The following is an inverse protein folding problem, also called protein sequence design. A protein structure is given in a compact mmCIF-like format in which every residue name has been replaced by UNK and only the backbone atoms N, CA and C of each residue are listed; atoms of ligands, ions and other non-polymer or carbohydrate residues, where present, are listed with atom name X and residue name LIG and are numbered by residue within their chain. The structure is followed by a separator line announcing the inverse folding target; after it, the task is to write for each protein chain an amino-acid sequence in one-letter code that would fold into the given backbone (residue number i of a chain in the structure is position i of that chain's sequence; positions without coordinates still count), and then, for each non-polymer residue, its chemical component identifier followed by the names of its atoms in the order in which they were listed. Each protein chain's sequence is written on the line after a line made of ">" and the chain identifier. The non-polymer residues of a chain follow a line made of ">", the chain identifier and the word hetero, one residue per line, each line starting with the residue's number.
data_IF_698437833957
#
_entry.id   IF_698437833957
#
_cell.length_a   1.000
_cell.length_b   1.000
_cell.length_c   1.000
_cell.angle_alpha   90.00
_cell.angle_beta   90.00
_cell.angle_gamma   90.00
#
_symmetry.space_group_name_H-M   'P 1'
#
loop_
_entity.id
_entity.type
_entity.pdbx_description
1 polymer ?
#
# COMPACT_ATOMS: atom_id res chain seq x y z
N UNK A 1 -31.98 -8.30 -15.54
CA UNK A 1 -31.67 -8.94 -14.12
C UNK A 1 -31.12 -7.54 -13.44
N UNK A 2 -31.34 -6.94 -12.17
CA UNK A 2 -30.44 -6.01 -11.34
C UNK A 2 -29.10 -6.72 -10.97
N UNK A 3 -28.49 -5.88 -10.62
CA UNK A 3 -26.89 -6.26 -9.66
C UNK A 3 -27.59 -7.20 -8.58
N UNK A 4 -28.48 -7.01 -8.04
CA UNK A 4 -28.67 -7.47 -6.85
C UNK A 4 -28.92 -9.41 -6.59
N UNK A 5 -30.01 -9.22 -7.76
CA UNK A 5 -30.38 -10.46 -8.55
C UNK A 5 -28.63 -11.13 -9.23
N UNK A 6 -28.05 -10.25 -9.83
CA UNK A 6 -26.98 -11.02 -10.75
C UNK A 6 -25.85 -11.34 -9.45
N UNK A 7 -25.72 -10.89 -7.99
CA UNK A 7 -25.12 -11.17 -7.63
C UNK A 7 -25.80 -12.53 -6.17
N UNK A 8 -27.03 -12.34 -6.58
CA UNK A 8 -27.30 -13.67 -5.73
C UNK A 8 -27.00 -14.74 -6.15
N UNK A 9 -27.67 -14.37 -7.64
CA UNK A 9 -27.98 -16.28 -8.04
C UNK A 9 -25.57 -16.30 -8.14
N UNK A 10 -25.16 -15.42 -8.69
CA UNK A 10 -23.47 -16.15 -8.56
C UNK A 10 -23.24 -16.93 -7.00
N UNK A 11 -23.01 -16.02 -6.02
CA UNK A 11 -23.42 -16.43 -4.61
C UNK A 11 -23.85 -18.29 -4.45
N UNK A 12 -25.58 -18.12 -5.17
CA UNK A 12 -26.47 -19.44 -5.04
C UNK A 12 -25.41 -20.67 -5.82
N UNK A 13 -25.25 -20.53 -6.64
CA UNK A 13 -24.46 -20.95 -7.99
C UNK A 13 -23.06 -21.72 -7.41
N UNK A 14 -22.24 -20.24 -7.45
CA UNK A 14 -21.01 -21.12 -7.08
C UNK A 14 -20.76 -21.37 -5.74
N UNK A 15 -20.90 -20.17 -4.50
CA UNK A 15 -21.07 -20.81 -3.30
C UNK A 15 -21.93 -21.51 -2.30
N UNK A 16 -23.10 -22.24 -3.19
CA UNK A 16 -23.77 -22.77 -2.36
C UNK A 16 -24.72 -22.50 -1.71
N UNK A 17 -24.68 -21.48 -1.38
CA UNK A 17 -24.98 -20.82 0.29
C UNK A 17 -25.72 -19.26 -0.14
N UNK A 18 -26.57 -18.93 1.06
CA UNK A 18 -27.21 -17.28 0.60
C UNK A 18 -26.56 -15.97 1.39
N UNK A 19 -26.95 -15.06 0.72
CA UNK A 19 -26.03 -13.77 0.79
C UNK A 19 -25.68 -13.55 2.37
N UNK A 20 -26.44 -13.80 2.85
CA UNK A 20 -25.82 -13.75 4.50
C UNK A 20 -24.81 -14.17 5.14
N UNK A 21 -24.65 -15.38 4.77
CA UNK A 21 -23.76 -16.52 4.92
C UNK A 21 -22.43 -16.12 4.49
N UNK A 22 -22.47 -15.75 2.99
CA UNK A 22 -21.05 -15.06 2.21
C UNK A 22 -20.70 -13.75 2.56
N UNK A 23 -21.87 -12.88 3.55
CA UNK A 23 -21.18 -11.68 4.05
C UNK A 23 -21.01 -12.24 5.32
N UNK A 24 -21.43 -12.81 5.86
CA UNK A 24 -20.96 -13.05 7.47
C UNK A 24 -19.22 -13.83 7.32
N UNK A 25 -19.03 -14.88 6.69
CA UNK A 25 -17.73 -15.34 6.24
C UNK A 25 -16.82 -14.21 5.69
N UNK A 26 -17.45 -13.50 4.63
CA UNK A 26 -16.06 -12.15 4.36
C UNK A 26 -15.64 -11.59 5.56
N UNK A 27 -16.76 -10.82 6.44
CA UNK A 27 -16.80 -10.38 7.52
C UNK A 27 -15.86 -10.99 8.68
N UNK A 28 -15.93 -12.13 8.23
CA UNK A 28 -14.89 -13.13 9.75
C UNK A 28 -13.60 -13.31 8.82
N UNK A 29 -12.92 -13.19 7.85
CA UNK A 29 -12.13 -13.70 6.92
C UNK A 29 -11.21 -12.56 6.53
N UNK A 30 -10.14 -11.60 7.45
CA UNK A 30 -9.21 -10.36 6.73
C UNK A 30 -8.83 -10.93 5.73
N UNK A 31 -8.24 -12.05 5.71
CA UNK A 31 -7.51 -12.72 4.27
C UNK A 31 -8.44 -12.73 2.94
N UNK A 32 -9.79 -13.13 3.23
CA UNK A 32 -10.72 -12.98 2.17
C UNK A 32 -10.88 -11.61 1.94
N UNK A 33 -11.18 -10.29 2.51
CA UNK A 33 -11.23 -9.31 2.30
C UNK A 33 -10.00 -8.59 1.98
N UNK A 34 -8.97 -8.77 1.98
CA UNK A 34 -7.78 -8.40 1.65
C UNK A 34 -7.68 -9.16 -0.28
N UNK A 35 -8.01 -10.36 -0.77
CA UNK A 35 -8.09 -10.81 -1.75
C UNK A 35 -9.43 -10.16 -2.55
N UNK A 36 -10.36 -9.90 -2.28
CA UNK A 36 -11.19 -8.98 -2.69
C UNK A 36 -10.62 -7.53 -3.00
N UNK A 37 -10.19 -6.73 -2.36
CA UNK A 37 -9.57 -5.61 -2.21
C UNK A 37 -8.39 -5.41 -3.40
N UNK A 38 -8.04 -6.66 -3.63
CA UNK A 38 -6.51 -6.50 -4.61
C UNK A 38 -7.00 -7.05 -6.01
N UNK A 39 -8.18 -7.64 -5.79
CA UNK A 39 -9.16 -7.71 -7.33
C UNK A 39 -9.74 -6.56 -7.60
N UNK A 40 -10.29 -6.10 -6.40
CA UNK A 40 -10.82 -4.41 -6.90
C UNK A 40 -10.15 -3.42 -7.25
N UNK A 41 -9.21 -3.60 -7.11
CA UNK A 41 -7.87 -3.03 -7.12
C UNK A 41 -7.31 -2.83 -8.79
N UNK A 42 -6.90 -4.52 -8.88
CA UNK A 42 -6.38 -4.58 -10.30
C UNK A 42 -7.90 -4.17 -11.60
N UNK A 43 -8.71 -4.52 -10.72
CA UNK A 43 -10.13 -4.29 -11.91
C UNK A 43 -10.09 -2.77 -12.35
N UNK A 44 -10.04 -1.84 -10.95
CA UNK A 44 -10.22 -0.44 -10.99
C UNK A 44 -9.08 0.11 -11.86
N UNK A 45 -7.91 -0.05 -12.03
CA UNK A 45 -6.35 -0.37 -12.37
C UNK A 45 -6.80 0.17 -13.85
N UNK A 46 -6.88 -1.12 -14.34
CA UNK A 46 -7.56 -2.16 -15.79
C UNK A 46 -8.68 -0.93 -16.25
N UNK A 47 -9.31 -0.89 -15.66
CA UNK A 47 -10.67 0.27 -16.21
C UNK A 47 -9.88 1.49 -16.27
N UNK A 48 -8.81 1.90 -15.28
CA UNK A 48 -8.23 3.37 -15.53
C UNK A 48 -7.24 3.51 -16.77
N UNK A 49 -6.76 2.74 -16.72
CA UNK A 49 -5.35 2.37 -17.71
C UNK A 49 -6.45 2.59 -19.60
N UNK A 50 -7.72 2.01 -19.68
CA UNK A 50 -8.08 1.68 -20.76
C UNK A 50 -8.98 2.96 -21.16
N UNK A 51 -9.90 3.70 -20.17
CA UNK A 51 -10.80 4.71 -20.03
C UNK A 51 -10.21 6.18 -20.26
N UNK A 52 -9.38 6.27 -19.35
CA UNK A 52 -8.83 7.59 -18.92
C UNK A 52 -7.62 7.98 -19.73
N UNK A 53 -6.62 6.69 -20.19
CA UNK A 53 -5.38 6.67 -20.44
C UNK A 53 -5.48 6.38 -21.93
N UNK A 54 -6.40 5.65 -21.99
CA UNK A 54 -6.83 4.70 -23.51
C UNK A 54 -5.26 3.63 -24.03
N UNK A 55 -5.00 3.07 -23.06
CA UNK A 55 -4.13 2.12 -23.12
C UNK A 55 -4.84 1.00 -23.65
N UNK A 56 -4.08 0.00 -24.42
CA UNK A 56 -4.74 -1.43 -24.62
C UNK A 56 -4.23 -2.21 -23.82
N UNK A 57 -4.73 -2.95 -23.18
CA UNK A 57 -4.82 -3.63 -21.58
C UNK A 57 -4.83 -4.94 -21.36
N UNK A 58 -4.11 -6.31 -21.32
CA UNK A 58 -3.87 -7.74 -21.09
C UNK A 58 -3.86 -8.00 -19.74
N UNK A 59 -4.24 -8.65 -19.19
CA UNK A 59 -3.72 -9.71 -17.73
C UNK A 59 -3.42 -10.24 -17.91
N UNK A 60 -1.72 -10.42 -17.53
CA UNK A 60 -0.92 -11.45 -17.29
C UNK A 60 -1.70 -12.68 -16.66
N UNK A 61 -1.18 -14.37 -17.03
CA UNK A 61 -2.16 -15.17 -16.79
C UNK A 61 -1.16 -15.51 -15.13
N UNK A 62 -1.83 -16.15 -14.39
CA UNK A 62 -1.99 -16.06 -12.93
C UNK A 62 -1.07 -17.39 -12.59
N UNK A 63 -0.74 -18.74 -13.78
CA UNK A 63 -0.11 -20.36 -13.80
C UNK A 63 -0.01 -19.72 -15.25
N UNK A 64 1.59 -19.20 -15.05
CA UNK A 64 2.57 -19.27 -16.36
C UNK A 64 2.71 -20.87 -16.23
N UNK A 65 2.43 -21.21 -17.91
CA UNK A 65 3.22 -21.88 -18.45
C UNK A 65 4.47 -21.98 -18.54
N UNK A 66 5.73 -22.98 -18.30
CA UNK A 66 7.25 -23.16 -19.06
C UNK A 66 7.74 -21.97 -17.61
N UNK A 67 8.83 -21.84 -18.49
CA UNK A 67 9.91 -20.89 -17.78
C UNK A 67 9.55 -19.65 -17.88
N UNK A 68 9.31 -18.87 -16.50
CA UNK A 68 9.02 -17.37 -16.61
C UNK A 68 9.90 -16.57 -17.18
N UNK A 69 10.02 -15.25 -18.02
CA UNK A 69 10.97 -14.72 -18.27
C UNK A 69 11.28 -13.39 -17.12
N UNK A 70 12.10 -13.15 -16.92
CA UNK A 70 12.02 -12.21 -15.49
C UNK A 70 11.59 -11.02 -15.97
N UNK A 71 11.09 -10.14 -17.28
CA UNK A 71 9.84 -9.01 -17.06
C UNK A 71 8.75 -9.34 -17.27
N UNK A 72 8.12 -10.73 -17.23
CA UNK A 72 6.64 -10.92 -17.41
C UNK A 72 6.01 -10.57 -15.72
N UNK A 73 6.86 -10.16 -14.96
CA UNK A 73 6.62 -10.48 -13.47
C UNK A 73 5.49 -9.20 -12.85
N UNK A 74 4.41 -9.29 -13.88
CA UNK A 74 3.14 -7.99 -13.08
C UNK A 74 2.15 -8.71 -13.50
N UNK A 75 0.89 -7.42 -13.05
CA UNK A 75 -0.60 -7.80 -13.45
C UNK A 75 -1.00 -7.71 -14.61
N UNK A 76 -0.12 -6.86 -15.41
CA UNK A 76 -1.11 -6.42 -16.36
C UNK A 76 0.16 -5.74 -17.62
N UNK A 77 0.15 -6.34 -19.07
CA UNK A 77 0.91 -6.08 -19.99
C UNK A 77 -0.12 -4.64 -20.30
N UNK A 78 0.59 -3.51 -20.90
CA UNK A 78 -0.45 -2.64 -21.38
C UNK A 78 0.74 -1.77 -22.69
N UNK A 79 0.29 -1.30 -23.49
CA UNK A 79 0.80 -0.30 -24.30
C UNK A 79 -0.10 0.85 -25.02
N UNK A 80 0.09 1.56 -25.54
CA UNK A 80 -0.31 2.59 -26.08
C UNK A 80 -0.89 2.39 -27.36
N UNK A 81 -1.83 2.72 -27.84
CA UNK A 81 -2.47 2.18 -29.38
C UNK A 81 -1.46 2.83 -30.08
N UNK A 82 -1.61 1.77 -31.41
CA UNK A 82 -0.85 2.27 -32.53
C UNK A 82 1.01 1.87 -32.46
N UNK A 83 1.13 1.56 -31.10
CA UNK A 83 2.72 1.63 -30.49
C UNK A 83 2.76 0.10 -30.71
N UNK A 84 4.27 -0.62 -30.91
CA UNK A 84 4.21 -2.22 -30.59
C UNK A 84 4.87 -2.55 -29.44
N UNK A 85 5.32 -1.52 -28.60
CA UNK A 85 6.04 -1.81 -26.96
C UNK A 85 4.82 -1.96 -25.88
N UNK A 86 4.68 -3.27 -25.59
CA UNK A 86 4.47 -3.83 -24.61
C UNK A 86 5.04 -3.66 -23.12
N UNK A 87 4.32 -3.00 -22.36
CA UNK A 87 5.29 -3.07 -21.10
C UNK A 87 4.13 -3.65 -20.20
N UNK A 88 4.96 -4.43 -19.09
CA UNK A 88 4.17 -4.56 -17.71
C UNK A 88 4.32 -3.84 -16.47
N UNK A 89 2.75 -3.36 -16.21
CA UNK A 89 2.33 -3.25 -14.77
C UNK A 89 2.19 -3.82 -13.63
N UNK A 90 2.96 -4.03 -12.77
CA UNK A 90 2.36 -4.21 -11.25
C UNK A 90 1.68 -3.61 -10.60
N UNK A 91 0.40 -4.21 -10.05
CA UNK A 91 -0.59 -3.15 -9.08
C UNK A 91 -0.14 -3.82 -7.26
N UNK A 92 -0.40 -2.77 -6.44
CA UNK A 92 -0.47 -3.02 -5.16
C UNK A 92 -1.28 -2.34 -4.36
N UNK A 93 -1.35 -2.45 -2.80
CA UNK A 93 -2.17 -1.75 -2.50
C UNK A 93 -1.14 -0.87 -1.45
N UNK A 94 -1.07 0.14 -0.44
CA UNK A 94 -0.64 0.37 0.51
C UNK A 94 -0.18 -0.98 1.72
N UNK A 95 0.63 -0.48 2.60
CA UNK A 95 0.58 -1.04 3.63
C UNK A 95 -0.27 -0.97 4.61
N UNK A 96 -0.96 -1.48 5.16
CA UNK A 96 -2.69 -1.50 6.56
C UNK A 96 -1.75 -0.39 7.69
N UNK A 97 -1.11 -1.16 7.92
CA UNK A 97 -0.45 -1.09 9.44
C UNK A 97 0.89 -0.17 9.89
N UNK A 98 0.89 0.51 8.29
CA UNK A 98 2.65 1.74 8.43
C UNK A 98 2.66 2.42 10.14
N UNK A 99 1.65 3.00 10.29
CA UNK A 99 1.23 3.65 11.50
C UNK A 99 1.79 3.02 12.88
N UNK A 100 1.20 1.91 12.95
CA UNK A 100 1.47 1.17 14.03
C UNK A 100 2.35 0.69 14.12
N UNK A 101 2.95 0.31 12.94
CA UNK A 101 4.63 -0.48 13.15
C UNK A 101 5.93 0.67 13.62
N UNK A 102 5.35 1.99 13.06
CA UNK A 102 6.68 2.87 13.21
C UNK A 102 6.23 3.68 14.65
N UNK A 103 5.27 3.08 15.45
CA UNK A 103 4.88 2.87 16.81
C UNK A 103 4.25 4.65 16.13
N UNK A 104 3.52 5.48 15.87
CA UNK A 104 3.51 6.92 15.47
C UNK A 104 2.42 7.51 16.50
N UNK A 105 1.49 6.08 17.63
CA UNK A 105 0.81 6.77 18.62
C UNK A 105 1.95 7.63 19.49
N UNK A 106 3.08 7.26 19.80
CA UNK A 106 3.82 7.91 20.73
C UNK A 106 4.65 8.99 19.78
N UNK A 107 4.83 10.39 20.76
CA UNK A 107 5.13 11.72 20.16
C UNK A 107 6.55 11.66 19.90
N UNK A 108 7.63 10.49 20.56
CA UNK A 108 8.91 10.97 20.16
C UNK A 108 9.15 9.92 18.90
N UNK A 109 8.15 8.95 18.48
CA UNK A 109 8.13 8.00 16.96
C UNK A 109 7.52 8.96 15.95
N UNK A 110 6.61 9.40 16.22
CA UNK A 110 5.70 10.56 15.17
C UNK A 110 6.85 11.81 14.56
N UNK A 111 7.12 12.22 16.24
CA UNK A 111 8.35 13.77 15.75
C UNK A 111 9.67 13.04 14.56
N UNK A 112 10.35 11.75 15.14
CA UNK A 112 11.46 11.45 14.22
C UNK A 112 11.20 10.98 12.95
N UNK A 113 9.59 10.54 13.18
CA UNK A 113 9.75 9.80 11.68
C UNK A 113 9.37 11.27 10.95
N UNK A 114 8.42 12.29 10.96
CA UNK A 114 8.66 13.23 10.28
C UNK A 114 9.13 13.92 9.64
N UNK A 115 10.52 14.19 11.33
CA UNK A 115 11.62 14.94 11.13
C UNK A 115 12.51 13.88 9.77
N UNK A 116 12.48 12.41 9.84
CA UNK A 116 13.07 11.60 8.77
C UNK A 116 12.76 11.74 6.99
N UNK A 117 11.26 12.18 7.13
CA UNK A 117 11.04 12.26 6.02
C UNK A 117 10.36 13.69 5.70
N UNK A 118 10.98 14.61 6.35
CA UNK A 118 11.01 15.98 5.94
C UNK A 118 11.08 16.74 4.80
N UNK A 119 11.72 16.14 3.83
CA UNK A 119 11.84 16.14 2.56
C UNK A 119 10.75 16.14 1.87
N UNK A 120 9.45 15.28 2.46
CA UNK A 120 8.21 14.72 1.87
C UNK A 120 6.70 15.72 2.61
N UNK A 121 7.12 17.11 3.01
CA UNK A 121 6.08 17.55 4.10
C UNK A 121 5.71 19.26 3.28
N UNK A 122 5.33 19.53 2.93
CA UNK A 122 5.34 20.59 2.38
C UNK A 122 5.24 22.03 2.72
N UNK A 123 5.13 22.19 4.05
CA UNK A 123 4.88 22.82 5.07
C UNK A 123 6.25 22.98 5.55
N UNK A 124 7.03 22.27 5.67
CA UNK A 124 8.74 22.25 6.47
C UNK A 124 9.65 23.09 5.63
N UNK A 125 10.15 24.38 6.27
CA UNK A 125 10.95 24.85 5.41
C UNK A 125 12.60 24.68 5.86
N UNK A 126 13.16 23.52 4.78
CA UNK A 126 14.29 23.12 5.21
C UNK A 126 15.40 24.01 5.78
N UNK A 127 15.12 25.33 5.47
CA UNK A 127 16.43 26.62 6.28
C UNK A 127 16.07 26.84 7.32
N UNK A 128 15.06 26.72 7.60
CA UNK A 128 14.88 26.64 9.18
C UNK A 128 14.62 25.07 10.08
N UNK A 129 14.62 25.48 11.32
CA UNK A 129 15.10 24.77 12.28
C UNK A 129 13.43 23.10 12.26
N UNK A 130 13.98 22.14 11.28
CA UNK A 130 12.87 20.91 11.44
C UNK A 130 12.50 20.42 12.55
N UNK A 131 12.97 20.61 13.49
CA UNK A 131 12.79 19.90 14.71
C UNK A 131 11.71 21.06 15.39
N UNK A 132 12.18 22.09 15.32
CA UNK A 132 11.03 22.74 16.04
C UNK A 132 9.63 23.06 15.38
N UNK A 133 9.57 23.20 13.76
CA UNK A 133 8.38 23.34 12.88
C UNK A 133 7.85 21.84 13.40
N UNK A 134 8.59 20.75 13.10
CA UNK A 134 7.61 19.52 13.42
C UNK A 134 7.10 19.43 14.75
N UNK A 135 7.43 19.95 15.93
CA UNK A 135 6.89 19.98 17.34
C UNK A 135 5.83 20.78 17.45
N UNK A 136 5.94 22.08 17.13
CA UNK A 136 4.90 22.94 16.68
C UNK A 136 3.69 22.39 16.22
N UNK A 137 3.88 21.57 15.14
CA UNK A 137 2.91 21.09 13.55
C UNK A 137 2.48 20.20 14.96
N UNK A 138 2.88 19.50 15.40
CA UNK A 138 2.07 18.00 15.97
C UNK A 138 1.48 19.32 17.66
N UNK A 139 1.67 20.03 18.22
CA UNK A 139 1.33 20.66 19.33
C UNK A 139 -0.15 21.30 19.13
N UNK A 140 -0.01 22.07 17.96
CA UNK A 140 -0.98 22.48 17.35
C UNK A 140 -2.28 21.69 16.82
N UNK A 141 -1.70 20.43 16.15
CA UNK A 141 -2.96 19.59 15.48
C UNK A 141 -2.74 18.44 15.81
N UNK A 142 -2.01 17.87 17.16
CA UNK A 142 -2.39 17.14 18.01
C UNK A 142 -1.75 16.97 19.51
N UNK A 143 -2.77 18.27 20.21
CA UNK A 143 -2.93 18.90 21.26
C UNK A 143 -2.87 18.14 22.18
N UNK A 144 -3.12 16.46 22.46
CA UNK A 144 -3.49 15.50 23.45
C UNK A 144 -2.09 15.27 24.02
N UNK A 145 -1.11 15.04 22.51
CA UNK A 145 0.48 14.99 23.04
C UNK A 145 1.07 16.04 24.24
N UNK A 146 0.57 16.93 24.33
CA UNK A 146 1.21 17.69 25.25
C UNK A 146 0.54 17.07 26.91
N UNK A 147 -0.50 16.47 26.90
CA UNK A 147 -1.44 16.17 28.39
C UNK A 147 -1.66 15.02 28.45
N UNK A 148 -2.35 14.70 27.60
CA UNK A 148 -3.07 13.04 27.88
C UNK A 148 -2.62 11.74 27.54
N UNK A 149 -1.54 12.50 26.35
CA UNK A 149 -0.42 11.16 25.84
C UNK A 149 0.72 11.64 25.98
N UNK A 150 1.50 11.84 27.22
CA UNK A 150 2.20 12.12 27.71
C UNK A 150 3.72 11.12 28.02
N UNK A 151 3.12 9.24 27.78
CA UNK A 151 4.03 7.80 28.45
C UNK A 151 2.89 7.76 27.32
N UNK A 152 4.39 6.76 26.22
CA UNK A 152 4.53 5.81 25.12
C UNK A 152 3.86 4.64 25.65
N UNK A 153 2.96 4.08 24.86
CA UNK A 153 2.48 2.73 24.77
C UNK A 153 3.47 1.60 23.82
N UNK A 154 3.43 0.27 24.49
CA UNK A 154 3.64 -1.02 24.25
C UNK A 154 2.67 -1.91 24.09
N UNK A 155 3.19 -2.80 22.90
CA UNK A 155 2.30 -3.85 22.83
C UNK A 155 2.12 -4.74 23.93
N UNK A 156 1.45 -5.63 24.41
CA UNK A 156 0.84 -6.53 25.24
C UNK A 156 2.71 -7.49 25.23
N UNK A 157 2.58 -8.02 24.36
CA UNK A 157 3.91 -8.75 24.46
C UNK A 157 5.14 -8.63 24.17
N UNK A 158 5.67 -7.03 24.44
CA UNK A 158 6.83 -6.19 24.77
C UNK A 158 6.41 -5.81 25.97
N UNK A 159 5.23 -5.54 26.91
CA UNK A 159 5.16 -5.37 28.12
C UNK A 159 5.69 -6.67 29.13
N UNK A 160 5.17 -7.87 28.69
CA UNK A 160 5.21 -9.10 29.28
C UNK A 160 6.62 -9.43 29.22
N UNK A 161 7.10 -9.31 28.02
CA UNK A 161 8.55 -9.67 28.24
C UNK A 161 9.98 -8.84 28.50
N UNK A 162 9.24 -7.77 28.85
CA UNK A 162 10.28 -6.36 29.52
C UNK A 162 10.59 -6.90 31.05
N UNK A 163 11.80 -7.34 31.52
CA UNK A 163 12.39 -7.45 32.43
C UNK A 163 13.81 -6.02 32.61
N UNK A 164 13.99 -5.25 33.50
CA UNK A 164 14.88 -4.78 33.84
C UNK A 164 14.84 -4.32 35.09
N UNK A 165 16.32 -4.08 35.62
CA UNK A 165 16.30 -3.47 37.05
C UNK A 165 16.40 -2.13 36.81
N UNK A 166 17.11 -1.07 35.76
CA UNK A 166 16.89 0.12 35.74
C UNK A 166 15.98 0.98 35.88
N UNK A 167 15.70 1.80 36.47
CA UNK A 167 14.60 2.99 36.35
C UNK A 167 14.98 4.19 34.95
N UNK A 168 13.92 3.89 33.85
CA UNK A 168 14.18 4.25 33.38
C UNK A 168 12.57 4.47 32.57
N UNK A 169 12.59 6.01 31.41
CA UNK A 169 10.99 6.35 31.11
C UNK A 169 10.52 5.49 30.81
N UNK A 170 10.96 4.12 29.60
CA UNK A 170 10.39 3.22 29.10
C UNK A 170 9.78 2.27 30.27
N UNK A 171 10.71 2.16 31.69
CA UNK A 171 10.32 1.16 32.45
C UNK A 171 8.74 1.39 33.25
N UNK A 172 9.17 3.05 33.38
CA UNK A 172 7.97 3.62 34.21
C UNK A 172 6.52 3.92 33.26
N UNK A 173 6.61 3.88 31.60
CA UNK A 173 5.90 3.74 30.30
C UNK A 173 5.37 2.33 30.75
N UNK A 174 6.28 0.98 30.80
CA UNK A 174 5.89 -0.27 30.52
C UNK A 174 5.23 -1.03 32.16
N UNK A 175 5.55 -0.47 33.27
CA UNK A 175 5.02 -0.44 34.32
C UNK A 175 3.24 -0.04 34.57
N UNK A 176 3.52 1.14 34.12
CA UNK A 176 1.61 1.55 33.96
C UNK A 176 1.19 0.49 33.55
N UNK A 177 1.43 0.12 32.20
CA UNK A 177 0.47 -1.22 31.28
C UNK A 177 0.65 -2.43 31.89
N UNK A 178 1.49 -2.73 33.06
CA UNK A 178 0.87 -4.06 33.57
C UNK A 178 -0.47 -4.51 34.37
N UNK A 179 -1.07 -3.28 34.71
CA UNK A 179 -2.19 -3.82 34.85
C UNK A 179 -3.19 -4.09 34.08
N UNK A 180 -3.03 -3.62 32.93
CA UNK A 180 -3.77 -3.67 31.94
C UNK A 180 -4.16 -5.26 30.85
N UNK A 181 -4.86 -5.26 30.34
CA UNK A 181 -4.88 -6.43 29.35
C UNK A 181 -4.63 -6.43 28.00
N UNK A 182 -4.59 -7.76 27.11
CA UNK A 182 -4.08 -7.56 26.18
C UNK A 182 -5.07 -6.39 24.94
N UNK A 183 -6.57 -6.71 25.01
CA UNK A 183 -7.05 -5.86 24.76
C UNK A 183 -7.70 -4.52 25.04
N UNK A 184 -6.93 -4.10 26.24
CA UNK A 184 -7.36 -3.00 27.00
C UNK A 184 -6.04 -1.87 25.75
N UNK A 185 -4.87 -2.77 25.90
CA UNK A 185 -3.53 -2.01 25.26
C UNK A 185 -3.93 -1.94 23.56
N UNK A 186 -4.18 -2.86 23.32
CA UNK A 186 -4.86 -2.62 21.65
C UNK A 186 -5.75 -1.57 21.65
N UNK A 187 -6.45 -1.44 22.08
CA UNK A 187 -8.07 -0.16 22.55
C UNK A 187 -7.15 0.84 22.31
N UNK A 188 -6.22 1.15 23.68
CA UNK A 188 -5.61 2.42 23.62
C UNK A 188 -4.35 2.72 22.57
N UNK A 189 -4.01 1.61 22.06
CA UNK A 189 -2.99 1.60 21.10
C UNK A 189 -4.02 2.53 19.57
N UNK A 190 -4.92 1.52 19.18
CA UNK A 190 -5.87 1.89 18.08
C UNK A 190 -6.79 3.41 18.22
N UNK A 191 -6.91 3.99 19.46
CA UNK A 191 -7.30 4.84 20.13
C UNK A 191 -6.55 5.91 19.44
N UNK A 192 -5.17 5.82 19.86
CA UNK A 192 -4.31 7.34 19.54
C UNK A 192 -4.03 7.04 17.95
N UNK A 193 -3.50 5.70 17.52
CA UNK A 193 -3.69 6.00 16.00
C UNK A 193 -4.67 6.75 15.42
N UNK A 194 -5.90 6.20 15.76
CA UNK A 194 -7.18 6.94 14.89
C UNK A 194 -6.43 8.53 15.13
N UNK A 195 -6.46 8.64 16.31
CA UNK A 195 -6.19 10.77 16.49
C UNK A 195 -5.23 10.58 15.79
N UNK A 196 -3.99 9.81 15.56
CA UNK A 196 -2.70 10.83 14.93
C UNK A 196 -3.40 10.48 13.26
N UNK A 197 -3.97 9.86 12.80
CA UNK A 197 -4.49 9.31 11.32
C UNK A 197 -5.51 10.31 10.83
N UNK A 198 -6.21 10.69 11.92
CA UNK A 198 -7.30 12.36 11.70
C UNK A 198 -6.29 13.15 11.54
N UNK A 199 -5.30 13.41 11.60
CA UNK A 199 -4.21 14.65 10.94
C UNK A 199 -3.49 14.69 10.06
N UNK A 200 -2.61 12.85 9.88
CA UNK A 200 -1.96 12.70 9.47
C UNK A 200 -1.52 11.26 9.18
N UNK A 201 -1.60 10.95 7.44
CA UNK A 201 -1.47 9.24 6.97
C UNK A 201 -0.28 8.82 6.23
N UNK A 202 -0.02 8.41 6.90
CA UNK A 202 1.58 7.65 5.67
C UNK A 202 1.44 6.77 4.55
N UNK A 203 2.00 7.03 3.54
CA UNK A 203 1.72 6.07 2.64
C UNK A 203 3.26 5.45 2.34
N UNK A 204 3.10 4.27 2.72
CA UNK A 204 4.27 3.56 2.75
C UNK A 204 3.87 2.05 2.07
N UNK A 205 4.70 1.47 1.48
CA UNK A 205 4.68 0.38 0.17
C UNK A 205 5.05 -1.12 1.01
N UNK A 206 4.86 -1.86 0.82
CA UNK A 206 4.94 -3.50 1.38
C UNK A 206 5.32 -4.57 0.17
N UNK A 207 6.31 -4.11 -0.51
CA UNK A 207 6.79 -5.13 -1.41
C UNK A 207 7.57 -6.60 -0.69
N UNK A 208 6.73 -7.19 -1.08
CA UNK A 208 7.11 -8.82 -0.64
C UNK A 208 6.73 -9.82 -1.92
N UNK A 209 7.89 -10.28 -2.00
CA UNK A 209 7.64 -11.53 -3.15
C UNK A 209 7.85 -13.02 -2.49
N UNK A 210 7.23 -13.77 -2.14
CA UNK A 210 7.65 -14.95 -2.26
C UNK A 210 8.66 -15.40 -2.68
N UNK A 211 9.91 -16.31 -1.86
CA UNK A 211 10.44 -16.60 -1.86
C UNK A 211 10.20 -18.17 -2.62
N UNK A 212 9.46 -18.33 -3.74
CA UNK A 212 9.50 -19.52 -4.54
C UNK A 212 10.95 -20.27 -5.14
N UNK A 213 11.10 -21.35 -4.57
CA UNK A 213 12.19 -21.81 -4.61
C UNK A 213 13.07 -22.40 -5.92
N UNK A 214 12.45 -21.91 -6.85
CA UNK A 214 12.60 -22.16 -8.51
C UNK A 214 13.44 -20.44 -8.78
N UNK A 215 12.94 -19.48 -8.29
CA UNK A 215 13.51 -18.04 -9.14
C UNK A 215 15.11 -18.00 -8.44
N UNK A 216 15.75 -17.37 -9.65
CA UNK A 216 17.20 -16.72 -8.78
C UNK A 216 17.19 -15.74 -8.09
N UNK A 217 16.30 -15.82 -7.44
CA UNK A 217 16.35 -14.58 -6.70
C UNK A 217 17.33 -14.37 -5.25
N UNK A 218 18.27 -13.09 -5.02
CA UNK A 218 18.97 -13.18 -4.22
C UNK A 218 17.60 -12.92 -2.62
N UNK A 219 17.13 -12.37 -3.17
CA UNK A 219 15.85 -11.64 -1.64
C UNK A 219 14.54 -11.46 -2.00
N UNK A 220 13.86 -11.58 -0.87
CA UNK A 220 12.21 -11.46 -1.09
C UNK A 220 11.70 -10.38 -1.71
N UNK A 221 12.39 -9.11 -1.83
CA UNK A 221 12.01 -8.10 -2.75
C UNK A 221 11.55 -8.53 -3.75
N UNK A 222 11.29 -7.66 -5.07
CA UNK A 222 11.12 -7.75 -6.13
C UNK A 222 11.96 -7.12 -6.77
N UNK A 223 12.64 -7.54 -8.24
CA UNK A 223 13.94 -6.84 -8.72
C UNK A 223 13.13 -5.73 -9.48
N UNK A 224 14.46 -4.20 -9.75
CA UNK A 224 13.54 -3.75 -10.84
C UNK A 224 13.51 -3.92 -12.31
N UNK A 225 13.39 -5.08 -13.41
CA UNK A 225 13.60 -5.59 -14.30
C UNK A 225 12.60 -6.66 -13.97
N UNK A 226 11.52 -6.86 -12.88
CA UNK A 226 10.74 -7.72 -12.93
C UNK A 226 9.23 -7.11 -13.78
N UNK A 227 9.20 -6.03 -13.80
CA UNK A 227 8.03 -4.95 -14.50
C UNK A 227 8.49 -3.31 -14.76
N UNK A 228 7.98 -3.00 -15.56
CA UNK A 228 8.12 -1.56 -16.01
C UNK A 228 7.18 -0.41 -15.11
N UNK A 229 6.10 -0.75 -14.76
CA UNK A 229 5.71 0.35 -14.09
C UNK A 229 5.14 -0.13 -12.47
N UNK A 230 5.18 0.61 -11.81
CA UNK A 230 4.60 0.33 -10.37
C UNK A 230 3.19 1.07 -10.45
N UNK A 231 1.73 0.50 -9.95
CA UNK A 231 0.70 1.43 -9.75
C UNK A 231 0.78 0.49 -8.35
N UNK A 232 0.24 2.21 -7.15
CA UNK A 232 -0.37 1.81 -5.57
C UNK A 232 -1.38 2.68 -5.84
N UNK A 233 -2.65 1.77 -5.78
CA UNK A 233 -4.00 2.50 -4.62
C UNK A 233 -3.75 2.61 -3.61
N UNK A 234 -4.05 3.82 -3.09
CA UNK A 234 -4.09 4.74 -1.63
C UNK A 234 -5.51 4.71 -1.36
N UNK A 235 -6.25 4.16 -1.95
CA UNK A 235 -7.45 3.99 -0.72
C UNK A 235 -7.08 3.99 0.45
N UNK A 236 -6.78 3.30 1.21
CA UNK A 236 -6.63 2.53 2.40
C UNK A 236 -6.20 3.62 3.40
N UNK A 237 -5.79 5.29 2.88
CA UNK A 237 -5.44 6.62 2.92
C UNK A 237 -5.91 7.33 2.95
N UNK A 238 -6.52 7.12 1.51
CA UNK A 238 -7.49 8.34 1.17
C UNK A 238 -8.71 8.26 0.99
N UNK A 239 -9.86 8.86 0.62
CA UNK A 239 -10.97 8.88 0.70
C UNK A 239 -11.60 7.91 -0.80
N UNK A 240 -11.19 7.75 -1.70
CA UNK A 240 -11.40 6.95 -3.27
C UNK A 240 -9.69 6.63 -3.15
N UNK A 241 -10.76 5.25 -4.17
CA UNK A 241 -9.11 4.88 -5.13
C UNK A 241 -8.82 6.04 -6.05
N UNK A 242 -7.06 5.92 -5.92
CA UNK A 242 -6.02 6.73 -6.84
C UNK A 242 -5.34 6.20 -6.63
N UNK A 243 -4.72 6.02 -8.24
CA UNK A 243 -3.20 5.66 -8.44
C UNK A 243 -2.13 6.71 -8.42
N UNK A 244 -0.93 6.13 -7.54
CA UNK A 244 0.03 6.58 -7.50
C UNK A 244 1.15 5.78 -8.74
N UNK A 245 2.09 5.92 -9.50
CA UNK A 245 2.62 5.44 -10.13
C UNK A 245 4.28 5.45 -10.16
N UNK A 246 5.25 4.62 -10.34
CA UNK A 246 6.43 4.93 -10.51
C UNK A 246 7.06 4.15 -11.31
N UNK A 247 8.33 4.17 -11.71
CA UNK A 247 9.57 3.91 -12.70
C UNK A 247 10.27 2.65 -11.27
N UNK A 248 10.75 1.17 -11.51
CA UNK A 248 11.31 1.00 -10.74
C UNK A 248 12.24 1.12 -10.78
N UNK A 249 13.08 1.59 -11.80
CA UNK A 249 14.06 1.77 -12.13
C UNK A 249 15.04 3.19 -11.55
N UNK A 250 13.81 4.22 -11.35
CA UNK A 250 14.35 5.55 -10.51
C UNK A 250 13.78 5.20 -8.94
N UNK A 251 13.33 4.22 -8.42
CA UNK A 251 13.16 4.28 -6.93
C UNK A 251 14.56 3.46 -6.23
N UNK A 252 14.89 4.02 -5.31
CA UNK A 252 15.64 3.72 -4.40
C UNK A 252 16.35 2.44 -4.75
N UNK A 253 17.29 1.48 -4.44
CA UNK A 253 17.40 -0.17 -4.06
C UNK A 253 17.96 -0.52 -2.60
N UNK A 254 17.78 -1.97 -3.09
CA UNK A 254 17.57 -2.62 -1.24
C UNK A 254 19.05 -2.73 -0.89
N UNK A 255 19.58 -1.64 -0.20
CA UNK A 255 21.04 -1.99 0.14
C UNK A 255 21.78 -2.65 -0.39
N UNK A 256 22.25 -3.85 -0.13
CA UNK A 256 23.38 -4.54 -0.24
C UNK A 256 23.14 -5.00 -2.14
N UNK A 257 21.97 -4.96 -2.88
CA UNK A 257 21.62 -5.44 -4.00
C UNK A 257 20.87 -4.54 -4.66
N UNK A 258 21.95 -3.69 -5.69
CA UNK A 258 21.12 -3.00 -6.42
C UNK A 258 20.02 -3.18 -7.74
N UNK A 259 19.89 -4.15 -7.68
CA UNK A 259 18.93 -5.23 -8.72
C UNK A 259 17.11 -4.98 -8.24
N UNK A 260 17.21 -5.09 -6.75
CA UNK A 260 15.99 -5.24 -5.81
C UNK A 260 15.83 -3.71 -5.44
N UNK A 261 14.33 -3.99 -5.73
CA UNK A 261 13.62 -3.03 -4.81
C UNK A 261 13.56 -2.84 -3.48
N UNK A 262 13.39 -1.94 -2.25
CA UNK A 262 13.35 -1.83 -1.18
C UNK A 262 11.79 -2.94 -0.79
N UNK A 263 11.69 -3.12 0.09
CA UNK A 263 9.99 -3.44 0.62
C UNK A 263 9.50 -2.38 0.81
N UNK A 264 9.55 -1.55 1.89
CA UNK A 264 9.35 0.01 2.53
C UNK A 264 9.51 1.20 1.82
N UNK A 265 8.75 1.78 1.30
CA UNK A 265 8.97 3.23 0.38
C UNK A 265 8.01 3.79 1.27
N UNK A 266 8.54 5.00 2.00
CA UNK A 266 7.91 6.07 2.50
C UNK A 266 7.82 7.25 1.16
N UNK A 267 6.17 6.82 0.57
CA UNK A 267 5.68 7.66 -0.73
C UNK A 267 5.91 9.25 -0.70
N UNK A 268 5.37 9.21 0.62
CA UNK A 268 4.62 10.34 1.19
C UNK A 268 3.81 10.73 2.45
N UNK A 269 2.39 11.35 2.20
CA UNK A 269 1.64 11.54 3.48
C UNK A 269 0.19 12.29 2.91
N UNK A 270 -0.64 12.27 3.20
CA UNK A 270 -2.17 12.62 3.73
C UNK A 270 -2.29 13.49 4.70
N UNK A 271 -2.05 14.60 4.59
CA UNK A 271 -2.53 15.75 5.80
C UNK A 271 -4.13 15.82 5.69
N UNK A 272 -4.80 16.09 7.26
CA UNK A 272 -6.12 16.31 6.81
C UNK A 272 -6.75 17.23 7.79
N UNK A 273 -7.39 18.78 6.86
CA UNK A 273 -7.26 19.82 7.64
C UNK A 273 -8.45 19.74 8.79
N UNK A 274 -8.64 21.34 9.07
CA UNK A 274 -9.42 21.36 9.86
C UNK A 274 -11.15 20.89 9.60
N UNK A 275 -11.33 20.80 8.27
CA UNK A 275 -12.68 21.08 7.93
C UNK A 275 -12.80 19.20 7.57
N UNK A 276 -11.54 18.56 7.45
CA UNK A 276 -11.63 17.07 7.48
C UNK A 276 -11.10 16.96 5.87
N UNK A 277 -10.63 18.15 4.87
CA UNK A 277 -10.31 17.34 3.44
C UNK A 277 -9.05 16.73 3.75
N UNK A 278 -8.33 16.09 2.57
CA UNK A 278 -6.89 15.62 2.51
C UNK A 278 -6.71 16.24 1.57
N UNK A 279 -5.24 16.35 1.84
CA UNK A 279 -3.84 17.05 1.17
C UNK A 279 -3.15 15.71 0.94
N UNK A 280 -3.06 15.54 -0.28
CA UNK A 280 -1.99 14.58 -0.85
C UNK A 280 -0.57 15.62 -1.05
N UNK A 281 0.60 14.83 -0.56
CA UNK A 281 2.34 14.82 -0.95
C UNK A 281 2.72 13.76 -0.95
N UNK A 282 3.79 13.68 -2.10
CA UNK A 282 4.42 12.75 -2.53
C UNK A 282 5.32 13.01 -3.21
N UNK A 283 6.55 12.28 -2.47
CA UNK A 283 8.02 12.01 -2.89
C UNK A 283 8.29 12.38 -5.08
N UNK A 284 9.25 12.83 -5.24
CA UNK A 284 10.31 13.09 -6.67
C UNK A 284 9.52 11.88 -7.71
N UNK A 285 9.51 10.16 -7.00
CA UNK A 285 9.64 9.29 -7.39
C UNK A 285 8.51 8.96 -7.31
N UNK A 286 7.44 9.44 -7.23
CA UNK A 286 6.27 9.27 -7.72
C UNK A 286 5.05 10.07 -8.80
N UNK A 287 4.35 9.67 -9.08
CA UNK A 287 3.67 10.49 -10.25
C UNK A 287 1.75 10.07 -9.97
N UNK A 288 1.36 11.28 -9.58
CA UNK A 288 0.16 11.01 -10.08
C UNK A 288 -1.04 10.57 -11.63
N UNK A 289 0.06 11.11 -12.73
CA UNK A 289 -0.67 10.89 -13.74
C UNK A 289 0.88 9.82 -14.53
N UNK A 290 -0.26 8.86 -15.26
CA UNK A 290 0.43 7.46 -16.12
C UNK A 290 1.74 8.14 -17.24
N UNK A 291 1.36 9.16 -17.74
CA UNK A 291 1.89 9.50 -18.83
C UNK A 291 3.31 9.94 -18.58
N UNK A 292 3.12 10.88 -17.15
CA UNK A 292 4.51 10.97 -16.97
C UNK A 292 6.02 10.35 -16.65
N UNK A 293 5.32 8.97 -16.29
CA UNK A 293 5.97 7.90 -16.11
C UNK A 293 6.39 7.44 -17.21
N UNK A 294 5.32 6.62 -17.78
CA UNK A 294 5.45 6.32 -19.18
C UNK A 294 6.30 6.71 -19.98
N UNK A 295 6.69 8.14 -19.84
CA UNK A 295 7.95 8.76 -20.89
C UNK A 295 9.16 8.28 -20.11
N UNK A 296 9.13 7.45 -19.21
CA UNK A 296 10.59 7.35 -18.64
C UNK A 296 10.73 5.90 -18.96
N UNK A 297 9.82 5.39 -20.07
CA UNK A 297 10.25 3.65 -20.21
C UNK A 297 11.13 4.08 -21.62
N UNK A 298 11.87 3.14 -21.73
CA UNK A 298 12.99 2.88 -22.74
C UNK A 298 12.34 1.53 -23.35
N UNK A 299 12.04 1.86 -25.15
CA UNK A 299 11.89 0.75 -25.41
C UNK A 299 11.99 -1.14 -25.52
N UNK A 300 13.44 -0.65 -25.08
CA UNK A 300 14.52 -2.49 -25.05
C UNK A 300 13.83 -2.67 -23.67
N UNK A 301 13.34 -2.36 -22.99
CA UNK A 301 12.43 -2.79 -21.77
C UNK A 301 11.40 -3.54 -21.89
N UNK A 302 11.02 -3.29 -22.98
CA UNK A 302 9.44 -3.70 -23.50
C UNK A 302 9.46 -5.35 -24.26
N UNK A 303 8.18 -5.96 -23.36
CA UNK A 303 8.01 -7.90 -23.62
C UNK A 303 7.85 -7.59 -25.38
N UNK A 304 7.99 -8.94 -25.64
CA UNK A 304 7.67 -9.13 -27.08
C UNK A 304 6.06 -9.78 -26.80
N UNK A 305 5.52 -9.34 -27.99
CA UNK A 305 4.28 -9.76 -27.76
C UNK A 305 3.97 -11.55 -28.22
N UNK A 306 4.92 -12.06 -28.96
CA UNK A 306 4.76 -13.11 -29.14
C UNK A 306 4.90 -14.29 -27.17
N UNK A 307 5.62 -13.47 -26.99
CA UNK A 307 5.96 -14.07 -25.46
C UNK A 307 5.12 -14.22 -24.31
N UNK A 308 4.36 -13.20 -25.00
CA UNK A 308 3.16 -12.83 -24.02
C UNK A 308 1.95 -14.39 -23.74
N UNK A 309 1.75 -14.43 -21.82
CA UNK A 309 0.70 -15.58 -21.62
C UNK A 309 -0.87 -14.33 -20.91
N UNK A 310 -1.24 -14.47 -22.27
CA UNK A 310 -2.88 -13.71 -21.44
C UNK A 310 -3.58 -14.97 -20.80
N UNK A 311 -4.38 -13.94 -19.58
CA UNK A 311 -5.79 -14.64 -19.29
C UNK A 311 -7.12 -14.18 -20.12
N UNK A 312 -7.46 -15.03 -20.37
CA UNK A 312 -8.23 -14.67 -21.41
C UNK A 312 -9.81 -15.05 -20.81
N UNK A 313 -9.88 -15.56 -19.26
CA UNK A 313 -11.42 -15.90 -18.65
C UNK A 313 -12.40 -14.51 -18.90
N UNK A 314 -11.51 -13.53 -18.80
CA UNK A 314 -12.46 -12.21 -18.43
C UNK A 314 -13.54 -11.97 -19.63
N UNK A 315 -12.98 -12.53 -20.93
CA UNK A 315 -14.20 -12.01 -22.20
C UNK A 315 -15.11 -13.43 -22.15
N UNK A 316 -15.25 -14.53 -21.59
CA UNK A 316 -16.05 -15.24 -21.66
C UNK A 316 -17.27 -14.90 -20.87
N UNK A 317 -17.02 -14.19 -19.80
CA UNK A 317 -17.90 -13.71 -18.58
C UNK A 317 -18.74 -12.55 -19.25
N UNK A 318 -18.33 -11.65 -20.32
CA UNK A 318 -18.62 -10.50 -21.10
C UNK A 318 -19.41 -11.46 -22.21
N UNK A 319 -19.28 -12.34 -22.85
CA UNK A 319 -20.33 -12.97 -23.90
C UNK A 319 -21.51 -13.95 -23.23
N UNK A 320 -21.10 -14.18 -21.74
CA UNK A 320 -22.60 -14.70 -21.12
C UNK A 320 -23.11 -13.83 -20.58
N UNK A 321 -22.90 -12.22 -20.56
CA UNK A 321 -24.02 -11.60 -20.55
C UNK A 321 -24.80 -10.41 -21.62
N UNK A 322 -24.60 -10.88 -22.59
CA UNK A 322 -24.74 -10.17 -23.89
C UNK A 322 -25.72 -11.30 -24.67
N UNK A 323 -26.03 -13.01 -24.16
CA UNK A 323 -26.88 -13.99 -24.41
C UNK A 323 -27.73 -14.56 -23.01
#
# INVERSE_FOLDING_TARGET
>A
MNIYEKIKRFVEQVFKTTLEIFLEALKLSPNAQGYVSGSITELLLKKKLEEEYNFEVKRIREKWEGKKHPQHHGDFYFRKQGTHYWYVIESKGLKSNSEKWHRLYNFQNLKNFLITHADKIPWIDTNRNIEEQVIDWIHENLPKFQNEYLYNLYEYEEVQKYVTKRKTKKAEAIDRLRSYTRDQISNMIEERLNYVMSKVKVLETHFVSGRSGVSERTQATPRKDEFNIIAIDIVLRYPEHKFLFANPQNLESSGDDPNHLQQNYVMGFVFIDEQGEPTLHISEDWYEDLNEVYNTLDPKDAVNEDDMQVDNRYMIAEEEEED
#
